data_IF_569484040258
#
_entry.id   IF_569484040258
#
_cell.length_a   1.000
_cell.length_b   1.000
_cell.length_c   1.000
_cell.angle_alpha   90.00
_cell.angle_beta   90.00
_cell.angle_gamma   90.00
#
_symmetry.space_group_name_H-M   'P 1'
#
loop_
_entity.id
_entity.type
_entity.pdbx_description
1 polymer ?
#
# COMPACT_ATOMS: atom_id res chain seq x y z
N UNK A 1 41.29 26.96 67.97
CA UNK A 1 42.26 25.84 67.06
C UNK A 1 40.51 25.62 66.53
N UNK A 2 39.99 26.29 65.50
CA UNK A 2 38.92 26.04 64.13
C UNK A 2 39.22 25.23 63.26
N UNK A 3 38.99 24.08 63.08
CA UNK A 3 38.91 22.99 62.39
C UNK A 3 37.79 23.41 61.36
N UNK A 4 38.00 23.53 60.15
CA UNK A 4 36.94 24.20 58.70
C UNK A 4 36.89 22.55 58.14
N UNK A 5 35.48 22.18 58.33
CA UNK A 5 35.49 21.19 57.27
C UNK A 5 35.26 21.39 55.96
N UNK A 6 35.72 21.58 54.88
CA UNK A 6 35.24 21.28 53.34
C UNK A 6 34.21 19.82 52.99
N UNK A 7 33.68 20.42 52.83
CA UNK A 7 32.51 19.64 52.06
C UNK A 7 32.65 19.63 50.70
N UNK A 8 33.06 18.76 50.02
CA UNK A 8 33.26 18.22 48.49
C UNK A 8 32.38 17.69 48.27
N UNK A 9 31.48 18.33 46.98
CA UNK A 9 30.22 17.94 46.50
C UNK A 9 30.87 17.59 45.13
N UNK A 10 30.56 16.08 45.37
CA UNK A 10 30.75 15.08 43.87
C UNK A 10 29.53 15.67 43.27
N UNK A 11 29.51 16.10 42.22
CA UNK A 11 28.35 16.15 41.00
C UNK A 11 28.57 14.99 40.21
N UNK A 12 27.70 13.96 40.58
CA UNK A 12 27.72 12.72 39.29
C UNK A 12 26.88 13.79 38.29
N UNK A 13 27.46 13.78 37.16
CA UNK A 13 26.94 13.68 36.27
C UNK A 13 26.22 12.64 35.48
N UNK A 14 24.51 12.56 35.59
CA UNK A 14 23.66 11.14 35.24
C UNK A 14 24.24 11.34 33.48
N UNK A 15 25.11 10.57 33.26
CA UNK A 15 25.12 10.59 31.87
C UNK A 15 23.37 9.76 31.62
N UNK A 16 22.70 10.46 30.59
CA UNK A 16 21.19 9.87 30.46
C UNK A 16 21.90 8.93 29.01
N UNK A 17 22.09 7.74 29.09
CA UNK A 17 22.41 6.71 28.53
C UNK A 17 21.11 6.67 27.64
N UNK A 18 20.88 7.28 26.51
CA UNK A 18 19.52 7.54 25.91
C UNK A 18 20.13 5.58 25.16
N UNK A 19 18.75 5.06 25.20
CA UNK A 19 18.52 4.33 24.76
C UNK A 19 18.82 4.09 23.61
N UNK A 20 19.62 3.13 22.66
CA UNK A 20 20.52 3.26 21.46
C UNK A 20 18.74 3.33 20.42
N UNK A 21 18.34 4.31 19.93
CA UNK A 21 17.53 4.57 18.86
C UNK A 21 18.88 3.99 17.59
N UNK A 22 18.45 2.98 17.24
CA UNK A 22 18.92 2.49 16.43
C UNK A 22 18.67 2.95 15.03
N UNK A 23 20.21 4.21 14.53
CA UNK A 23 19.67 5.31 13.40
C UNK A 23 19.38 4.16 12.18
N UNK A 24 18.98 4.70 11.33
CA UNK A 24 18.49 4.14 10.02
C UNK A 24 19.75 4.60 9.51
N UNK A 25 20.49 3.68 8.29
CA UNK A 25 21.50 3.34 8.12
C UNK A 25 21.93 5.17 7.32
N UNK A 26 23.33 5.67 7.78
CA UNK A 26 23.85 7.34 7.70
C UNK A 26 24.21 7.15 6.25
N UNK A 27 24.19 6.68 5.34
CA UNK A 27 25.24 6.54 4.10
C UNK A 27 23.73 6.23 2.80
N UNK A 28 22.92 5.39 3.17
CA UNK A 28 21.88 4.63 2.49
C UNK A 28 20.06 4.69 2.53
N UNK A 29 19.51 5.05 1.74
CA UNK A 29 18.14 5.45 2.18
C UNK A 29 17.80 3.73 1.83
N UNK A 30 17.47 2.56 2.85
CA UNK A 30 17.12 1.50 1.96
C UNK A 30 15.83 1.07 2.35
N UNK A 31 15.72 0.56 1.33
CA UNK A 31 13.56 0.50 1.47
C UNK A 31 13.52 -1.09 0.74
N UNK A 32 12.91 -1.65 1.94
CA UNK A 32 11.94 -3.13 1.41
C UNK A 32 10.59 -2.53 0.80
N UNK A 33 11.07 -3.33 -0.59
CA UNK A 33 10.20 -3.73 -1.47
C UNK A 33 9.72 -4.95 -2.63
N UNK A 34 8.71 -4.80 -2.90
CA UNK A 34 8.54 -6.26 -3.64
C UNK A 34 8.88 -6.07 -5.24
N UNK A 35 9.56 -6.95 -6.06
CA UNK A 35 9.88 -6.60 -7.13
C UNK A 35 9.35 -7.31 -8.13
N UNK A 36 7.84 -7.38 -7.88
CA UNK A 36 7.08 -7.76 -8.75
C UNK A 36 5.71 -7.06 -8.62
N UNK A 37 5.10 -6.48 -7.82
CA UNK A 37 4.22 -6.21 -7.23
C UNK A 37 3.76 -4.55 -7.79
N UNK A 38 3.60 -4.08 -9.05
CA UNK A 38 3.12 -3.24 -9.81
C UNK A 38 1.50 -2.88 -9.30
N UNK A 39 1.05 -1.86 -9.43
CA UNK A 39 1.62 -0.19 -9.28
C UNK A 39 2.76 0.28 -7.96
N UNK A 40 2.35 -1.15 -7.27
CA UNK A 40 3.29 -0.47 -5.56
C UNK A 40 5.25 -0.58 -6.19
N UNK A 41 5.68 -1.53 -6.30
CA UNK A 41 7.20 -1.45 -6.52
C UNK A 41 7.31 -2.51 -7.49
N UNK A 42 8.63 -2.66 -8.09
CA UNK A 42 9.25 -3.27 -8.87
C UNK A 42 11.14 -2.98 -8.96
N UNK A 43 11.26 -4.55 -9.24
CA UNK A 43 12.88 -4.42 -9.28
C UNK A 43 13.48 -3.01 -10.24
N UNK A 44 12.48 -2.58 -11.66
CA UNK A 44 12.55 -1.60 -12.05
C UNK A 44 12.87 -0.16 -12.32
N UNK A 45 12.14 -0.08 -10.97
CA UNK A 45 11.75 1.04 -10.17
C UNK A 45 10.39 1.85 -10.87
N UNK A 46 9.59 0.77 -11.19
CA UNK A 46 8.50 1.59 -12.23
C UNK A 46 7.39 1.87 -11.25
N UNK A 47 7.13 1.35 -9.94
CA UNK A 47 6.09 1.78 -8.95
C UNK A 47 5.77 2.88 -8.40
N UNK A 48 4.77 3.56 -7.75
CA UNK A 48 4.55 4.48 -7.64
C UNK A 48 5.53 4.84 -5.82
N UNK A 49 5.71 3.60 -5.07
CA UNK A 49 6.51 3.41 -4.10
C UNK A 49 8.14 3.96 -4.44
N UNK A 50 8.50 3.28 -5.41
CA UNK A 50 9.81 3.60 -6.13
C UNK A 50 9.92 4.92 -6.52
N UNK A 51 8.96 5.58 -7.03
CA UNK A 51 9.08 7.02 -7.39
C UNK A 51 9.55 7.97 -6.10
N UNK A 52 7.82 7.47 -4.75
CA UNK A 52 8.54 8.03 -3.24
C UNK A 52 9.63 7.81 -2.73
N UNK A 53 10.14 6.99 -3.01
CA UNK A 53 11.66 6.44 -2.46
C UNK A 53 12.70 6.87 -3.20
N UNK A 54 12.67 7.32 -4.35
CA UNK A 54 13.73 8.36 -4.94
C UNK A 54 13.45 9.50 -4.88
N UNK A 55 11.87 10.31 -4.47
CA UNK A 55 12.11 11.42 -3.70
C UNK A 55 12.78 11.81 -2.35
N UNK A 56 11.94 10.85 -1.75
CA UNK A 56 12.85 10.71 -0.46
C UNK A 56 14.29 10.70 0.11
N UNK A 57 14.71 9.71 -0.97
CA UNK A 57 16.54 9.38 -1.02
C UNK A 57 17.16 11.32 -1.37
N UNK A 58 16.51 11.46 -2.31
CA UNK A 58 16.88 12.76 -2.91
C UNK A 58 17.07 14.07 -2.15
N UNK A 59 15.56 14.09 -0.56
CA UNK A 59 15.66 15.10 0.05
C UNK A 59 15.99 14.93 1.25
N UNK A 60 16.68 13.49 1.71
CA UNK A 60 17.48 13.34 2.54
C UNK A 60 19.07 13.33 1.60
N UNK A 61 19.32 13.17 0.60
CA UNK A 61 20.56 13.40 0.33
C UNK A 61 21.47 12.30 0.38
N UNK A 62 20.70 11.20 0.69
CA UNK A 62 21.25 9.86 0.47
C UNK A 62 20.94 8.65 -0.98
N UNK A 63 22.25 8.00 -0.90
CA UNK A 63 22.29 7.05 -1.99
C UNK A 63 20.70 5.45 -2.00
N UNK A 64 19.33 5.54 -3.06
CA UNK A 64 18.69 4.65 -2.67
C UNK A 64 18.93 3.22 -2.63
N UNK A 65 18.79 2.44 -2.37
CA UNK A 65 19.05 1.07 -2.18
C UNK A 65 17.67 0.09 -1.95
N UNK A 66 17.68 -0.71 -2.12
CA UNK A 66 16.29 -1.76 -2.09
C UNK A 66 17.01 -3.25 -1.55
N UNK A 67 16.17 -3.27 -0.84
CA UNK A 67 16.36 -5.05 -0.20
C UNK A 67 14.83 -5.85 -0.94
N UNK A 68 15.06 -6.70 -1.75
CA UNK A 68 13.68 -7.02 -2.21
C UNK A 68 13.38 -8.21 -2.11
N UNK A 69 12.11 -8.32 -1.65
CA UNK A 69 11.14 -9.75 -1.01
C UNK A 69 9.47 -10.03 -1.74
N UNK A 70 9.22 -11.09 -1.74
CA UNK A 70 7.80 -10.72 -2.31
C UNK A 70 6.90 -10.40 -1.17
N UNK A 71 5.88 -9.74 -1.50
CA UNK A 71 5.48 -8.80 -0.82
C UNK A 71 3.95 -10.08 0.27
N UNK A 72 4.33 -11.22 0.74
CA UNK A 72 3.80 -12.34 1.17
C UNK A 72 3.65 -12.20 2.95
N UNK A 73 3.29 -13.34 3.49
CA UNK A 73 3.60 -13.78 4.80
C UNK A 73 5.16 -14.30 4.90
N UNK A 74 5.46 -13.45 6.14
CA UNK A 74 6.94 -13.27 6.20
C UNK A 74 7.39 -12.30 5.69
N UNK A 75 7.32 -11.18 4.71
CA UNK A 75 7.70 -10.25 4.30
C UNK A 75 8.60 -9.40 5.31
N UNK A 76 8.08 -8.78 6.25
CA UNK A 76 8.62 -7.78 7.26
C UNK A 76 9.50 -8.83 8.36
N UNK A 77 9.63 -10.20 8.37
CA UNK A 77 10.54 -11.01 9.15
C UNK A 77 11.78 -10.91 8.38
N UNK A 78 11.68 -11.37 6.61
CA UNK A 78 12.62 -11.49 6.02
C UNK A 78 13.58 -10.03 5.51
N UNK A 79 12.77 -8.90 5.76
CA UNK A 79 13.46 -7.27 4.89
C UNK A 79 13.43 -6.78 6.19
N UNK A 80 12.57 -5.93 6.71
CA UNK A 80 12.54 -4.77 7.76
C UNK A 80 13.25 -5.41 8.78
N UNK A 81 12.90 -6.55 9.19
CA UNK A 81 13.55 -7.11 10.58
C UNK A 81 14.93 -8.09 10.26
N UNK A 82 15.26 -8.13 9.42
CA UNK A 82 16.21 -9.53 8.96
C UNK A 82 17.40 -8.26 9.28
N UNK A 83 18.28 -8.69 9.79
CA UNK A 83 20.00 -8.17 9.51
C UNK A 83 20.61 -9.15 8.51
N UNK A 84 21.54 -7.85 8.24
CA UNK A 84 22.96 -8.25 7.19
C UNK A 84 23.95 -8.71 8.19
N UNK A 85 24.71 -9.76 7.35
CA UNK A 85 26.04 -9.92 7.87
C UNK A 85 26.71 -9.23 8.86
N UNK A 86 26.83 -7.68 9.13
CA UNK A 86 27.29 -6.89 9.36
C UNK A 86 26.27 -6.29 10.74
N UNK A 87 25.65 -6.88 11.37
CA UNK A 87 24.87 -6.46 12.34
C UNK A 87 24.10 -4.98 12.09
N UNK A 88 23.91 -4.87 10.80
CA UNK A 88 23.22 -3.82 10.22
C UNK A 88 21.57 -4.39 9.64
N UNK A 89 20.61 -3.53 9.86
CA UNK A 89 19.62 -4.60 8.72
C UNK A 89 19.21 -4.36 7.28
N UNK A 90 18.36 -5.05 6.79
CA UNK A 90 18.83 -5.32 5.53
C UNK A 90 18.39 -3.89 4.72
N UNK A 91 17.18 -3.28 5.47
CA UNK A 91 16.44 -2.44 4.89
C UNK A 91 15.33 -1.11 5.95
N UNK A 92 15.43 -0.65 6.02
CA UNK A 92 15.22 0.83 7.50
C UNK A 92 13.63 1.31 7.28
N UNK A 93 12.96 0.98 5.89
CA UNK A 93 11.21 1.39 5.62
C UNK A 93 10.78 0.31 4.93
N UNK A 94 9.28 0.34 5.08
CA UNK A 94 8.33 -0.16 3.77
C UNK A 94 7.51 0.56 3.57
N UNK A 95 7.35 0.63 2.35
CA UNK A 95 6.84 2.33 1.98
C UNK A 95 4.83 2.34 1.91
N UNK A 96 4.80 0.92 1.95
CA UNK A 96 2.71 0.77 1.75
C UNK A 96 2.24 -0.11 2.71
N UNK A 97 2.27 0.12 3.87
CA UNK A 97 1.06 -0.68 4.86
C UNK A 97 -0.41 0.26 5.17
N UNK A 98 -0.99 -0.88 5.38
CA UNK A 98 -2.23 0.10 5.57
C UNK A 98 -2.00 0.55 7.77
N UNK A 99 -2.41 1.71 7.57
CA UNK A 99 -1.97 2.92 8.66
C UNK A 99 -2.05 1.99 9.93
N UNK A 100 -3.44 0.82 9.94
CA UNK A 100 -3.61 -0.31 11.12
C UNK A 100 -2.15 -1.44 11.25
N UNK A 101 -1.42 -1.69 10.39
CA UNK A 101 -0.34 -2.41 10.47
C UNK A 101 0.12 -2.55 12.09
N UNK A 102 0.20 -3.77 12.22
CA UNK A 102 0.64 -4.07 13.80
C UNK A 102 1.74 -4.95 13.88
N UNK A 103 2.51 -5.18 12.94
CA UNK A 103 4.01 -5.64 12.71
C UNK A 103 5.31 -4.62 12.52
N UNK A 104 4.70 -3.55 12.68
CA UNK A 104 5.71 -2.42 12.36
C UNK A 104 5.13 -1.41 13.14
N UNK A 105 6.30 -0.41 13.96
CA UNK A 105 5.45 1.05 13.79
C UNK A 105 5.21 2.03 12.56
N UNK A 106 4.16 2.34 12.36
CA UNK A 106 3.81 3.41 11.00
C UNK A 106 3.71 4.65 11.25
N UNK A 107 3.85 5.19 10.15
CA UNK A 107 3.83 6.89 10.13
C UNK A 107 2.61 7.20 10.40
N UNK A 108 2.43 8.90 10.28
CA UNK A 108 1.41 9.45 9.81
C UNK A 108 0.42 8.58 8.24
N UNK A 109 -0.45 9.03 8.05
CA UNK A 109 -0.87 8.04 6.69
C UNK A 109 0.17 9.10 5.64
N UNK A 110 -0.09 8.83 4.44
CA UNK A 110 0.81 9.75 2.94
C UNK A 110 -0.41 9.95 2.10
N UNK A 111 -1.24 8.56 2.39
CA UNK A 111 -2.63 8.97 0.93
C UNK A 111 -3.83 7.82 1.74
N UNK A 112 -5.08 8.00 1.26
CA UNK A 112 -5.75 7.19 1.53
C UNK A 112 -6.80 7.26 -0.10
N UNK A 113 -7.05 6.07 -0.17
CA UNK A 113 -7.91 5.53 -1.55
C UNK A 113 -8.95 4.08 -0.75
N UNK A 114 -9.31 3.86 -1.91
CA UNK A 114 -10.68 2.98 -1.71
C UNK A 114 -10.64 1.74 -2.68
N UNK A 115 -11.64 0.74 -2.59
CA UNK A 115 -11.33 -0.35 -3.45
C UNK A 115 -12.63 0.37 -4.27
N UNK A 116 -12.35 -0.48 -5.92
CA UNK A 116 -13.20 0.26 -6.98
C UNK A 116 -13.67 -0.63 -7.52
N UNK A 117 -14.96 -0.75 -8.48
CA UNK A 117 -15.34 -1.42 -8.94
C UNK A 117 -14.93 -1.25 -10.62
N UNK A 118 -14.43 -2.28 -11.42
CA UNK A 118 -13.87 -2.13 -12.83
C UNK A 118 -14.57 -3.15 -13.31
N UNK A 119 -14.88 -2.23 -15.15
CA UNK A 119 -15.56 -2.70 -16.02
C UNK A 119 -15.17 -2.62 -16.82
N UNK A 120 -15.42 -3.45 -18.08
CA UNK A 120 -15.07 -2.59 -19.32
C UNK A 120 -16.38 -1.84 -20.71
N UNK A 121 -16.22 -1.00 -20.87
CA UNK A 121 -17.35 -0.25 -21.76
C UNK A 121 -17.40 -1.15 -22.75
N UNK A 122 -18.89 -0.76 -23.31
CA UNK A 122 -19.42 -1.67 -24.93
C UNK A 122 -19.59 -2.97 -24.61
N UNK A 123 -19.83 -3.75 -23.62
CA UNK A 123 -20.08 -4.75 -22.63
C UNK A 123 -20.83 -5.17 -22.04
N UNK A 124 -22.07 -5.02 -22.43
CA UNK A 124 -23.19 -4.60 -21.53
C UNK A 124 -23.61 -4.61 -20.18
N UNK A 125 -22.85 -3.20 -19.97
CA UNK A 125 -22.93 -2.24 -18.92
C UNK A 125 -22.81 -1.14 -19.28
N UNK A 126 -22.99 -0.04 -20.39
CA UNK A 126 -22.75 0.51 -20.78
C UNK A 126 -23.75 1.73 -19.59
N UNK A 127 -24.86 1.22 -19.13
CA UNK A 127 -25.58 2.25 -18.56
C UNK A 127 -25.35 1.99 -17.30
N UNK A 128 -24.49 1.73 -16.58
CA UNK A 128 -23.73 1.45 -15.67
C UNK A 128 -22.82 3.00 -15.09
N UNK A 129 -23.67 3.66 -14.39
CA UNK A 129 -22.84 5.03 -13.91
C UNK A 129 -22.37 5.49 -12.21
N UNK A 130 -22.83 4.08 -11.59
CA UNK A 130 -22.37 4.67 -10.08
C UNK A 130 -22.76 2.67 -9.52
N UNK A 131 -22.57 2.39 -8.21
CA UNK A 131 -22.49 0.68 -8.01
C UNK A 131 -23.57 0.39 -7.94
N UNK A 132 -24.78 1.49 -7.90
CA UNK A 132 -26.31 1.25 -6.98
C UNK A 132 -26.30 0.75 -8.66
N UNK A 133 -26.62 1.26 -9.86
CA UNK A 133 -26.78 0.59 -11.56
C UNK A 133 -26.09 -0.52 -11.74
N UNK A 134 -24.72 -0.34 -11.05
CA UNK A 134 -24.09 -1.97 -11.30
C UNK A 134 -24.94 -3.16 -11.27
N UNK A 135 -25.62 -2.86 -9.54
CA UNK A 135 -25.96 -4.19 -9.02
C UNK A 135 -27.30 -4.42 -9.86
N UNK A 136 -27.85 -3.59 -10.09
CA UNK A 136 -29.70 -3.53 -10.94
C UNK A 136 -29.06 -4.43 -12.11
N UNK A 137 -28.07 -3.54 -12.94
CA UNK A 137 -27.69 -4.10 -14.33
C UNK A 137 -27.17 -5.56 -14.45
N UNK A 138 -26.72 -5.86 -13.13
CA UNK A 138 -26.27 -7.65 -12.88
C UNK A 138 -26.90 -8.26 -12.44
N UNK A 139 -28.12 -8.17 -12.03
CA UNK A 139 -29.51 -8.60 -11.07
C UNK A 139 -30.30 -8.76 -12.53
N UNK A 140 -30.49 -7.77 -13.18
CA UNK A 140 -31.50 -7.71 -14.25
C UNK A 140 -31.03 -8.25 -15.48
N UNK A 141 -30.05 -8.54 -16.10
CA UNK A 141 -29.28 -8.82 -17.09
C UNK A 141 -29.66 -10.44 -17.63
N UNK A 142 -29.68 -10.35 -18.81
CA UNK A 142 -30.40 -11.79 -19.68
C UNK A 142 -29.25 -12.85 -19.89
N UNK A 143 -28.58 -12.35 -19.71
CA UNK A 143 -26.66 -13.21 -19.70
C UNK A 143 -25.92 -12.96 -18.16
N UNK A 144 -25.68 -14.07 -17.89
CA UNK A 144 -25.38 -14.13 -16.41
C UNK A 144 -23.77 -13.36 -16.55
N UNK A 145 -23.71 -12.17 -15.99
CA UNK A 145 -22.19 -11.77 -15.80
C UNK A 145 -21.49 -12.21 -14.71
N UNK A 146 -20.17 -12.33 -15.32
CA UNK A 146 -19.36 -12.50 -14.28
C UNK A 146 -18.33 -11.33 -13.50
N UNK A 147 -18.50 -11.78 -11.81
CA UNK A 147 -17.99 -11.02 -11.39
C UNK A 147 -16.34 -11.65 -10.47
N UNK A 148 -15.54 -11.53 -11.52
CA UNK A 148 -13.56 -11.81 -10.78
C UNK A 148 -13.59 -11.64 -9.41
N UNK A 149 -13.32 -12.34 -8.70
CA UNK A 149 -13.00 -11.74 -7.36
C UNK A 149 -11.91 -13.01 -6.64
N UNK A 150 -10.95 -11.81 -6.00
CA UNK A 150 -10.02 -13.03 -5.04
C UNK A 150 -10.22 -13.12 -4.10
N UNK A 151 -9.78 -13.89 -3.19
CA UNK A 151 -9.72 -14.22 -1.99
C UNK A 151 -10.37 -13.56 -1.09
N UNK A 152 -10.99 -13.66 0.86
CA UNK A 152 -11.22 -13.12 1.69
C UNK A 152 -10.90 -11.76 1.65
N UNK A 153 -12.15 -10.96 1.82
CA UNK A 153 -11.40 -8.97 2.00
C UNK A 153 -12.99 -8.42 1.61
N UNK A 154 -12.66 -7.19 1.53
CA UNK A 154 -14.07 -5.92 1.85
C UNK A 154 -14.50 -6.37 0.43
N UNK A 155 -13.99 -6.24 -0.41
CA UNK A 155 -14.42 -6.58 -1.98
C UNK A 155 -15.38 -8.14 -1.32
N UNK A 156 -14.85 -9.15 -1.01
CA UNK A 156 -16.21 -9.98 -1.03
C UNK A 156 -17.28 -9.81 0.08
N UNK A 157 -17.25 -9.00 1.16
CA UNK A 157 -18.15 -8.61 2.12
C UNK A 157 -19.20 -7.45 0.75
N UNK A 158 -18.17 -6.71 -0.02
CA UNK A 158 -19.46 -5.99 -0.52
C UNK A 158 -20.51 -6.56 -1.34
N UNK A 159 -19.85 -7.57 -2.36
CA UNK A 159 -20.33 -8.05 -3.50
C UNK A 159 -21.87 -9.50 -2.38
N UNK A 160 -21.16 -9.91 -1.21
CA UNK A 160 -22.07 -10.52 -0.53
C UNK A 160 -23.13 -9.58 -0.05
N UNK A 161 -22.99 -8.40 0.52
CA UNK A 161 -24.20 -7.59 0.84
C UNK A 161 -25.09 -7.16 0.14
N UNK A 162 -24.74 -7.09 -1.34
CA UNK A 162 -25.25 -6.80 -2.56
C UNK A 162 -25.95 -7.96 -3.06
N UNK A 163 -25.53 -8.69 -2.49
CA UNK A 163 -26.56 -10.54 -3.23
C UNK A 163 -26.38 -10.80 -4.65
N UNK A 164 -24.79 -10.16 -4.84
CA UNK A 164 -24.27 -11.34 -5.70
C UNK A 164 -23.20 -12.16 -5.77
N UNK A 165 -23.49 -13.05 -4.85
CA UNK A 165 -22.30 -13.80 -4.82
C UNK A 165 -22.55 -15.27 -5.71
N UNK A 166 -24.05 -14.89 -6.45
CA UNK A 166 -23.96 -15.99 -7.59
C UNK A 166 -23.41 -16.03 -8.79
N UNK A 167 -23.08 -14.41 -8.77
CA UNK A 167 -22.09 -14.23 -10.07
C UNK A 167 -20.49 -13.94 -9.79
N UNK A 168 -20.23 -14.82 -8.94
CA UNK A 168 -18.98 -14.64 -8.92
C UNK A 168 -17.64 -15.79 -9.25
N UNK A 169 -16.78 -15.51 -10.28
CA UNK A 169 -15.82 -16.38 -10.68
C UNK A 169 -14.54 -16.26 -9.44
N UNK A 170 -13.85 -17.22 -8.94
CA UNK A 170 -12.96 -17.29 -7.57
C UNK A 170 -11.65 -16.91 -8.51
N UNK A 171 -10.75 -16.03 -7.97
CA UNK A 171 -9.51 -16.51 -8.26
C UNK A 171 -8.71 -16.19 -6.78
N UNK A 172 -7.62 -16.79 -7.17
CA UNK A 172 -6.13 -17.02 -5.98
C UNK A 172 -5.55 -15.76 -5.87
N UNK A 173 -6.14 -14.78 -4.41
CA UNK A 173 -5.21 -13.95 -4.08
C UNK A 173 -3.94 -13.67 -3.49
N UNK A 174 -3.53 -14.93 -3.20
CA UNK A 174 -2.01 -15.57 -2.50
C UNK A 174 -1.69 -16.97 -3.64
N UNK A 175 -1.34 -16.74 -5.49
CA UNK A 175 -0.94 -17.52 -5.99
C UNK A 175 0.43 -17.97 -5.77
N UNK A 176 0.70 -19.51 -5.59
CA UNK A 176 1.90 -19.79 -5.75
C UNK A 176 3.48 -19.37 -6.34
N UNK A 177 3.46 -18.72 -7.49
CA UNK A 177 4.37 -17.60 -8.19
C UNK A 177 4.05 -16.50 -7.07
N UNK A 178 5.49 -15.99 -7.12
CA UNK A 178 6.17 -15.00 -6.53
C UNK A 178 5.63 -13.80 -7.26
N UNK A 179 5.83 -14.16 -8.98
CA UNK A 179 5.82 -13.10 -10.20
C UNK A 179 4.20 -13.03 -10.31
N UNK A 180 3.23 -13.48 -9.16
CA UNK A 180 2.22 -13.33 -10.30
C UNK A 180 1.56 -11.49 -9.00
N UNK A 181 0.96 -11.23 -9.74
CA UNK A 181 0.02 -10.05 -9.81
C UNK A 181 -1.47 -9.92 -9.92
N UNK A 182 -2.20 -10.77 -9.20
CA UNK A 182 -3.41 -11.21 -8.84
C UNK A 182 -4.59 -10.05 -9.34
N UNK A 183 -4.46 -8.54 -8.86
CA UNK A 183 -5.18 -7.66 -9.51
C UNK A 183 -5.03 -7.35 -10.63
N UNK A 184 -3.96 -7.73 -11.69
CA UNK A 184 -3.63 -7.67 -12.70
C UNK A 184 -4.55 -8.70 -13.28
N UNK A 185 -4.00 -9.77 -12.90
CA UNK A 185 -4.94 -11.13 -13.64
C UNK A 185 -6.10 -10.67 -13.92
N UNK A 186 -7.27 -10.43 -12.85
CA UNK A 186 -8.38 -9.80 -12.96
C UNK A 186 -8.35 -8.79 -14.12
N UNK A 187 -8.04 -7.55 -13.77
CA UNK A 187 -7.77 -6.54 -15.28
C UNK A 187 -7.84 -7.39 -16.85
N UNK A 188 -6.99 -7.64 -16.58
CA UNK A 188 -6.32 -8.88 -17.84
C UNK A 188 -7.50 -9.88 -18.37
N UNK A 189 -8.29 -10.37 -17.25
CA UNK A 189 -9.32 -11.18 -17.68
C UNK A 189 -10.11 -10.52 -18.30
N UNK A 190 -10.69 -8.94 -17.15
CA UNK A 190 -11.70 -8.36 -17.88
C UNK A 190 -11.59 -8.14 -19.67
N UNK A 191 -10.19 -7.01 -19.64
CA UNK A 191 -9.95 -7.10 -20.52
C UNK A 191 -9.96 -8.47 -22.14
N UNK A 192 -9.58 -9.45 -21.68
CA UNK A 192 -9.91 -10.69 -22.56
C UNK A 192 -11.63 -10.83 -22.75
N UNK A 193 -12.40 -10.75 -21.96
CA UNK A 193 -13.78 -11.06 -21.94
C UNK A 193 -13.91 -12.50 -21.39
N UNK A 194 -13.23 -12.77 -20.21
CA UNK A 194 -13.72 -13.83 -19.84
C UNK A 194 -14.00 -13.54 -18.40
N UNK A 195 -14.38 -12.56 -17.47
CA UNK A 195 -14.90 -12.24 -16.91
C UNK A 195 -15.21 -10.52 -17.10
N UNK A 196 -16.43 -10.39 -16.96
CA UNK A 196 -17.55 -8.59 -17.25
C UNK A 196 -16.97 -7.21 -16.09
N UNK A 197 -16.80 -8.00 -14.52
CA UNK A 197 -16.23 -6.92 -13.76
C UNK A 197 -15.23 -7.42 -12.89
N UNK A 198 -14.89 -6.39 -11.86
CA UNK A 198 -13.89 -7.24 -10.24
C UNK A 198 -14.05 -6.01 -9.49
N UNK A 199 -13.80 -6.62 -8.41
CA UNK A 199 -13.87 -5.42 -6.85
C UNK A 199 -12.11 -5.89 -6.62
N UNK A 200 -11.42 -4.03 -6.66
CA UNK A 200 -10.03 -4.55 -6.51
C UNK A 200 -9.50 -3.47 -5.86
N UNK A 201 -8.46 -3.36 -5.14
CA UNK A 201 -8.09 -1.68 -4.64
C UNK A 201 -7.70 -0.74 -5.63
N UNK A 202 -7.94 0.33 -5.37
CA UNK A 202 -7.91 1.49 -5.97
C UNK A 202 -6.82 1.80 -6.92
N UNK A 203 -5.74 1.87 -6.04
CA UNK A 203 -4.45 2.10 -6.60
C UNK A 203 -3.93 0.75 -7.97
N UNK A 204 -4.71 -0.86 -7.57
CA UNK A 204 -4.76 -1.54 -9.05
C UNK A 204 -5.87 -1.44 -9.62
N UNK A 205 -6.82 -0.70 -9.49
CA UNK A 205 -7.65 -0.62 -10.36
C UNK A 205 -7.57 1.00 -11.57
N UNK A 206 -7.05 1.94 -10.86
CA UNK A 206 -6.66 3.19 -11.50
C UNK A 206 -5.41 3.02 -12.77
N UNK A 207 -4.29 2.45 -11.50
CA UNK A 207 -3.18 1.86 -12.57
C UNK A 207 -3.95 1.10 -14.30
N UNK A 208 -3.87 -0.19 -13.50
CA UNK A 208 -4.58 -1.17 -14.78
C UNK A 208 -5.29 -0.72 -15.75
N UNK A 209 -5.87 0.05 -15.20
CA UNK A 209 -7.16 0.78 -16.14
C UNK A 209 -6.09 1.73 -17.46
N UNK A 210 -5.29 2.59 -16.65
CA UNK A 210 -4.48 3.47 -17.77
C UNK A 210 -3.64 2.68 -18.63
N UNK A 211 -3.04 1.14 -18.03
CA UNK A 211 -2.36 0.67 -19.10
C UNK A 211 -3.28 0.36 -20.07
N UNK A 212 -4.42 -0.21 -19.95
CA UNK A 212 -5.16 -0.63 -21.31
C UNK A 212 -5.74 0.02 -21.82
N UNK A 213 -5.98 1.87 -21.80
CA UNK A 213 -6.70 2.92 -22.16
C UNK A 213 -6.52 2.50 -23.90
N UNK A 214 -5.98 1.87 -24.51
CA UNK A 214 -5.88 2.27 -25.84
C UNK A 214 -6.18 0.80 -26.41
N UNK A 215 -6.54 -0.18 -25.81
CA UNK A 215 -7.01 -1.53 -26.20
C UNK A 215 -8.36 -1.36 -25.48
N UNK A 216 -9.08 -1.29 -24.86
CA UNK A 216 -10.12 -1.28 -23.84
C UNK A 216 -10.20 -0.35 -22.84
N UNK A 217 -11.62 0.56 -23.12
CA UNK A 217 -11.74 1.61 -22.20
C UNK A 217 -12.20 0.82 -20.82
N UNK A 218 -11.45 0.55 -20.00
CA UNK A 218 -11.97 0.40 -18.30
C UNK A 218 -12.66 1.41 -17.38
N UNK A 219 -14.00 1.25 -17.38
CA UNK A 219 -14.68 2.02 -16.46
C UNK A 219 -14.22 1.89 -14.78
N UNK A 220 -13.23 2.65 -14.12
CA UNK A 220 -13.65 2.76 -12.58
C UNK A 220 -14.45 3.46 -11.70
N UNK A 221 -15.27 2.72 -10.87
CA UNK A 221 -15.88 3.36 -10.21
C UNK A 221 -15.51 3.08 -8.90
N UNK A 222 -14.85 3.83 -8.14
CA UNK A 222 -14.40 4.30 -6.66
C UNK A 222 -15.75 3.41 -5.60
N UNK A 223 -15.40 2.98 -4.65
CA UNK A 223 -16.71 2.38 -3.66
C UNK A 223 -16.85 3.29 -2.49
N UNK A 224 -18.11 3.30 -1.82
CA UNK A 224 -17.60 3.84 -0.76
C UNK A 224 -18.34 3.17 0.56
N UNK A 225 -17.63 3.33 1.78
CA UNK A 225 -17.85 2.62 2.82
C UNK A 225 -19.16 2.64 2.89
N UNK A 226 -19.91 1.15 3.59
CA UNK A 226 -21.14 1.18 4.54
C UNK A 226 -21.13 1.36 5.45
N UNK A 227 -21.42 2.07 6.18
CA UNK A 227 -21.32 1.82 7.72
C UNK A 227 -22.74 0.82 8.15
N UNK A 228 -23.99 1.38 7.51
CA UNK A 228 -24.84 0.33 8.10
C UNK A 228 -24.93 -1.19 8.22
N UNK A 229 -23.88 -1.90 7.08
CA UNK A 229 -23.41 -3.45 6.76
C UNK A 229 -22.29 -2.88 7.73
N UNK A 230 -21.38 -2.34 8.16
CA UNK A 230 -20.26 -2.23 8.48
C UNK A 230 -19.19 -2.35 7.82
N UNK A 231 -19.20 -2.00 6.48
CA UNK A 231 -18.46 -2.89 5.39
C UNK A 231 -17.07 -1.12 5.57
N UNK A 232 -16.17 -1.68 5.52
CA UNK A 232 -15.01 -0.81 5.09
C UNK A 232 -14.28 -1.05 4.07
N UNK A 233 -14.02 0.03 2.81
CA UNK A 233 -13.85 0.01 1.98
C UNK A 233 -12.84 0.88 1.41
N UNK A 234 -12.34 1.86 2.24
CA UNK A 234 -11.39 3.16 2.57
C UNK A 234 -10.61 2.74 3.16
N UNK A 235 -9.17 3.21 2.94
CA UNK A 235 -7.98 2.34 3.85
C UNK A 235 -7.10 3.84 3.35
N UNK A 236 -6.42 4.07 4.96
CA UNK A 236 -5.45 4.83 4.92
C UNK A 236 -3.97 4.04 4.65
N UNK A 237 -2.97 4.61 4.01
CA UNK A 237 -1.66 4.14 3.65
C UNK A 237 -0.72 4.73 4.68
N UNK A 238 -0.14 4.21 5.14
CA UNK A 238 1.46 4.54 5.73
C UNK A 238 2.57 4.01 5.44
N UNK A 239 4.25 4.71 5.77
CA UNK A 239 4.78 3.49 5.85
C UNK A 239 5.49 3.54 7.36
N UNK A 240 6.31 2.01 7.12
CA UNK A 240 6.37 1.21 8.36
C UNK A 240 7.89 0.91 8.79
N UNK A 241 8.35 1.60 9.67
CA UNK A 241 9.46 1.48 10.23
C UNK A 241 9.61 0.22 11.54
N UNK A 242 10.93 -0.20 12.07
CA UNK A 242 10.84 -0.90 13.05
C UNK A 242 10.47 -0.34 14.37
N UNK A 243 9.83 -1.06 14.77
CA UNK A 243 9.63 -0.35 16.59
C UNK A 243 10.81 -0.39 17.04
N UNK A 244 10.86 0.72 17.99
CA UNK A 244 12.05 1.47 18.77
C UNK A 244 12.55 2.67 17.93
N UNK A 245 12.35 2.50 16.34
CA UNK A 245 13.36 3.71 15.39
C UNK A 245 12.29 5.16 15.66
N UNK A 246 12.39 5.66 16.81
CA UNK A 246 11.28 7.06 16.73
C UNK A 246 11.99 8.11 15.77
N UNK A 247 13.50 8.40 16.00
CA UNK A 247 13.77 9.53 15.27
C UNK A 247 13.50 9.59 13.78
N UNK A 248 13.69 8.02 13.39
CA UNK A 248 13.87 7.76 12.13
C UNK A 248 11.73 7.80 11.49
N UNK A 249 10.95 7.26 12.61
CA UNK A 249 9.64 7.43 12.29
C UNK A 249 9.61 9.18 12.08
N UNK A 250 9.80 9.73 13.03
CA UNK A 250 9.40 11.24 13.02
C UNK A 250 10.20 12.17 12.00
N UNK A 251 11.95 11.54 11.24
CA UNK A 251 11.96 12.55 10.24
C UNK A 251 11.31 12.00 9.13
N UNK A 252 10.33 10.72 8.53
CA UNK A 252 9.88 10.28 7.71
C UNK A 252 8.41 10.70 7.88
N UNK A 253 7.97 10.99 8.82
CA UNK A 253 6.66 12.01 8.82
C UNK A 253 7.12 13.67 8.76
N UNK A 254 8.01 13.95 8.74
CA UNK A 254 8.54 14.92 8.26
C UNK A 254 8.74 15.20 6.67
N UNK A 255 9.09 14.37 6.55
CA UNK A 255 9.33 13.63 4.67
C UNK A 255 7.98 14.46 4.36
N UNK A 256 6.85 13.21 4.45
CA UNK A 256 5.80 13.14 4.09
C UNK A 256 5.13 14.37 3.55
N UNK A 257 5.00 14.63 5.37
CA UNK A 257 4.68 16.11 5.25
C UNK A 257 5.01 17.67 4.66
N UNK A 258 5.99 17.98 4.40
CA UNK A 258 7.39 18.69 3.44
C UNK A 258 6.68 18.08 2.06
N UNK A 259 6.67 17.49 1.71
CA UNK A 259 6.66 16.55 0.06
C UNK A 259 4.92 16.00 0.20
N UNK A 260 3.98 16.44 0.84
CA UNK A 260 2.83 15.90 0.40
C UNK A 260 2.28 16.24 -0.72
N UNK A 261 2.53 17.63 -1.74
CA UNK A 261 1.97 17.48 -3.27
C UNK A 261 2.84 16.57 -4.30
N UNK A 262 4.36 16.32 -4.00
CA UNK A 262 5.01 15.72 -4.79
C UNK A 262 4.52 14.28 -4.89
N UNK A 263 4.23 14.23 -3.57
CA UNK A 263 3.72 12.36 -3.33
C UNK A 263 2.38 12.22 -3.88
N UNK A 264 1.34 13.36 -3.83
CA UNK A 264 0.21 13.72 -4.56
C UNK A 264 0.00 13.55 -6.29
N UNK A 265 1.08 14.25 -6.33
CA UNK A 265 1.24 14.13 -7.62
C UNK A 265 1.87 13.16 -8.34
N UNK A 266 2.14 12.34 -7.70
CA UNK A 266 3.32 10.86 -8.29
C UNK A 266 1.92 9.83 -8.17
N UNK A 267 1.14 9.69 -7.09
CA UNK A 267 0.00 8.93 -7.23
C UNK A 267 -0.78 9.18 -8.41
N UNK A 268 -1.40 10.39 -8.62
CA UNK A 268 -2.32 11.03 -9.76
C UNK A 268 -1.86 10.42 -10.99
N UNK A 269 -0.23 10.75 -11.00
CA UNK A 269 0.15 10.22 -12.59
C UNK A 269 0.16 8.72 -12.24
N UNK A 270 0.04 7.85 -11.35
CA UNK A 270 -0.71 5.92 -11.18
C UNK A 270 -1.96 5.90 -11.67
N UNK A 271 -2.78 7.39 -11.96
CA UNK A 271 -4.19 7.17 -11.93
C UNK A 271 -5.11 6.58 -10.20
N UNK A 272 -4.09 6.77 -9.23
CA UNK A 272 -4.34 6.28 -8.24
C UNK A 272 -5.96 7.14 -7.67
N UNK A 273 -7.33 6.26 -7.32
CA UNK A 273 -8.23 7.21 -6.85
C UNK A 273 -7.60 7.48 -5.60
N UNK A 274 -7.50 9.08 -5.01
CA UNK A 274 -7.68 9.50 -3.65
C UNK A 274 -8.49 9.48 -3.26
N UNK A 275 -8.82 9.66 -2.03
CA UNK A 275 -10.05 9.84 -1.05
C UNK A 275 -9.80 10.77 -0.58
N UNK A 276 -9.95 12.01 0.43
CA UNK A 276 -9.91 12.50 1.40
C UNK A 276 -10.04 12.29 2.92
#
# INVERSE_FOLDING_TARGET
MKIRLLFLSLLMSANNVSANDHLADPEFFKVCADPYMLPMSNQNGEGYENKIAELFAEKLGLELKYEFFPQRIGFIRNTLRAESNNNNYKCDIVMNVPSSFELAATTEPYYSTTYALVFAKGRNLDSVIDPTSFIEAVKTSKEKVKIGLSDVGAAQLWVFYNGLMSYITPYQGQPGNPKANPAKTLIDDIVAGKIDATVVMGQSAGYWAKQHKDNVELVVLPLKDDPEKNIRLTYSFSMAVRYGEKSWKETINKLIKENQKEIENILVDYNIPLVK
#
